data_IF_799348190807
#
_entry.id   IF_799348190807
#
_cell.length_a   1.000
_cell.length_b   1.000
_cell.length_c   1.000
_cell.angle_alpha   90.00
_cell.angle_beta   90.00
_cell.angle_gamma   90.00
#
_symmetry.space_group_name_H-M   'P 1'
#
loop_
_entity.id
_entity.type
_entity.pdbx_description
1 polymer ?
#
# COMPACT_ATOMS: atom_id res chain seq x y z
N UNK A 1 5.51 23.55 25.39
CA UNK A 1 5.30 22.59 24.59
C UNK A 1 4.52 23.12 22.97
N UNK A 2 5.57 22.68 21.85
CA UNK A 2 5.36 23.53 20.67
C UNK A 2 3.89 22.96 20.09
N UNK A 3 2.95 23.72 19.61
CA UNK A 3 1.89 23.55 18.87
C UNK A 3 2.03 22.62 17.84
N UNK A 4 1.16 21.58 17.80
CA UNK A 4 1.67 20.53 16.27
C UNK A 4 1.28 21.23 15.67
N UNK A 5 1.71 22.00 14.18
CA UNK A 5 1.14 22.64 13.36
C UNK A 5 -0.09 21.59 12.74
N UNK A 6 -1.07 21.77 12.22
CA UNK A 6 -2.32 21.19 11.73
C UNK A 6 -2.38 21.37 10.46
N UNK A 7 -1.67 20.21 9.68
CA UNK A 7 -1.45 20.01 8.21
C UNK A 7 -3.39 20.11 7.44
N UNK A 8 -3.25 21.07 6.65
CA UNK A 8 -4.57 20.85 5.38
C UNK A 8 -4.32 19.51 4.31
N UNK A 9 -5.25 18.86 4.67
CA UNK A 9 -4.94 17.65 3.89
C UNK A 9 -5.64 17.86 2.34
N UNK A 10 -6.48 18.89 1.89
CA UNK A 10 -7.03 19.92 0.83
C UNK A 10 -8.27 18.45 0.51
N UNK A 11 -8.82 18.30 1.07
CA UNK A 11 -9.87 17.21 0.54
C UNK A 11 -10.62 17.64 -0.40
N UNK A 12 -11.13 18.84 -0.63
CA UNK A 12 -11.47 19.74 -2.00
C UNK A 12 -10.92 19.39 -2.61
N UNK A 13 -9.66 18.86 -3.22
CA UNK A 13 -8.73 18.31 -4.22
C UNK A 13 -8.94 16.86 -4.52
N UNK A 14 -8.81 16.75 -5.46
CA UNK A 14 -8.21 15.03 -5.61
C UNK A 14 -7.44 14.61 -5.49
N UNK A 15 -6.63 13.72 -4.68
CA UNK A 15 -5.31 13.42 -5.02
C UNK A 15 -4.84 11.95 -5.56
N UNK A 16 -3.89 11.48 -5.89
CA UNK A 16 -4.01 10.10 -6.43
C UNK A 16 -3.73 8.97 -5.92
N UNK A 17 -3.12 9.44 -4.34
CA UNK A 17 -2.70 8.26 -3.45
C UNK A 17 -4.23 7.73 -3.02
N UNK A 18 -5.14 8.90 -2.54
CA UNK A 18 -6.57 8.71 -1.98
C UNK A 18 -7.24 7.83 -3.19
N UNK A 19 -6.78 8.70 -4.34
CA UNK A 19 -7.80 7.68 -5.91
C UNK A 19 -7.47 5.98 -5.83
N UNK A 20 -6.37 5.67 -5.65
CA UNK A 20 -5.65 4.54 -5.46
C UNK A 20 -6.41 3.80 -4.17
N UNK A 21 -6.49 4.35 -3.02
CA UNK A 21 -7.26 3.51 -1.82
C UNK A 21 -8.36 3.26 -2.19
N UNK A 22 -9.25 4.48 -3.09
CA UNK A 22 -10.65 4.22 -3.24
C UNK A 22 -10.93 2.93 -4.15
N UNK A 23 -9.87 2.76 -5.53
CA UNK A 23 -9.87 1.75 -6.37
C UNK A 23 -9.59 0.13 -5.49
N UNK A 24 -8.99 0.22 -4.64
CA UNK A 24 -8.61 -0.82 -3.91
C UNK A 24 -10.00 -0.96 -2.69
N UNK A 25 -10.76 -0.34 -2.54
CA UNK A 25 -11.85 -0.67 -1.73
C UNK A 25 -11.27 0.09 -0.49
N UNK A 26 -10.59 0.74 -0.11
CA UNK A 26 -10.11 1.58 0.92
C UNK A 26 -10.88 2.70 1.20
N UNK A 27 -10.86 3.12 2.53
CA UNK A 27 -11.89 4.14 3.48
C UNK A 27 -11.05 5.75 3.32
N UNK A 28 -9.48 5.76 3.38
CA UNK A 28 -8.88 6.73 3.60
C UNK A 28 -9.04 7.99 1.66
N UNK A 29 -10.05 8.07 1.76
CA UNK A 29 -10.70 8.69 0.37
C UNK A 29 -11.71 9.43 0.77
N UNK A 30 -11.94 11.33 0.16
CA UNK A 30 -12.85 11.95 0.28
C UNK A 30 -14.04 11.91 -1.21
N UNK A 31 -14.55 12.92 -1.18
CA UNK A 31 -15.44 12.93 -2.28
C UNK A 31 -15.07 13.39 -3.66
N UNK A 32 -14.12 14.26 -3.54
CA UNK A 32 -13.64 14.71 -4.56
C UNK A 32 -12.70 13.68 -5.32
N UNK A 33 -11.80 12.76 -4.22
CA UNK A 33 -10.82 11.82 -4.96
C UNK A 33 -12.05 10.63 -5.42
N UNK A 34 -13.07 10.15 -4.77
CA UNK A 34 -13.81 9.77 -5.62
C UNK A 34 -14.85 9.68 -6.55
N UNK A 35 -14.97 11.44 -6.76
CA UNK A 35 -15.41 11.68 -7.91
C UNK A 35 -14.87 11.64 -8.88
N UNK A 36 -13.16 12.05 -8.85
CA UNK A 36 -12.32 11.69 -9.88
C UNK A 36 -12.14 10.10 -10.45
N UNK A 37 -12.41 9.20 -9.46
CA UNK A 37 -11.69 7.61 -9.19
C UNK A 37 -12.97 6.88 -10.08
N UNK A 38 -13.81 7.42 -9.81
CA UNK A 38 -15.22 7.06 -11.02
C UNK A 38 -15.32 7.88 -12.28
N UNK A 39 -14.77 8.82 -12.34
CA UNK A 39 -14.47 9.24 -13.76
C UNK A 39 -13.33 8.71 -14.15
N UNK A 40 -11.97 8.01 -13.71
CA UNK A 40 -11.08 7.20 -14.42
C UNK A 40 -11.41 5.91 -14.60
N UNK A 41 -12.78 5.26 -13.94
CA UNK A 41 -13.00 3.96 -13.47
C UNK A 41 -14.16 3.73 -14.83
N UNK A 42 -14.63 5.19 -15.54
CA UNK A 42 -15.21 5.08 -16.68
C UNK A 42 -14.32 5.13 -17.84
N UNK A 43 -13.16 5.59 -17.64
CA UNK A 43 -12.61 6.13 -18.81
C UNK A 43 -11.98 4.63 -19.21
N UNK A 44 -11.53 4.08 -18.08
CA UNK A 44 -10.52 2.43 -17.63
C UNK A 44 -11.64 1.67 -16.82
N UNK A 45 -12.38 1.33 -17.27
CA UNK A 45 -12.94 -0.32 -16.43
C UNK A 45 -11.99 -1.38 -15.58
N UNK A 46 -10.83 -1.38 -16.04
CA UNK A 46 -10.08 -2.47 -15.93
C UNK A 46 -8.68 -1.82 -14.79
N UNK A 47 -8.91 -0.70 -14.43
CA UNK A 47 -8.61 -0.27 -13.32
C UNK A 47 -8.15 -0.66 -11.87
N UNK A 48 -9.51 -1.00 -11.32
CA UNK A 48 -9.31 -1.51 -10.52
C UNK A 48 -8.58 -3.04 -10.27
N UNK A 49 -8.63 -4.08 -11.46
CA UNK A 49 -7.97 -5.22 -11.47
C UNK A 49 -6.57 -4.44 -11.68
N UNK A 50 -6.20 -3.77 -12.94
CA UNK A 50 -4.73 -3.57 -12.60
C UNK A 50 -3.94 -3.23 -11.34
N UNK A 51 -5.05 -1.90 -10.43
CA UNK A 51 -4.27 -1.61 -8.83
C UNK A 51 -4.15 -2.84 -7.82
N UNK A 52 -4.91 -3.55 -7.98
CA UNK A 52 -4.65 -5.19 -7.37
C UNK A 52 -3.39 -5.67 -7.82
N UNK A 53 -3.54 -6.21 -9.43
CA UNK A 53 -2.18 -6.41 -9.71
C UNK A 53 -0.88 -6.12 -9.52
N UNK A 54 -1.34 -4.62 -9.65
CA UNK A 54 0.17 -3.69 -9.17
C UNK A 54 0.78 -4.37 -7.54
N UNK A 55 -0.14 -4.18 -6.51
CA UNK A 55 0.08 -4.47 -5.02
C UNK A 55 0.39 -5.54 -5.34
N UNK A 56 -0.03 -6.62 -5.81
CA UNK A 56 0.50 -8.28 -5.43
C UNK A 56 2.08 -8.42 -6.63
N UNK A 57 2.42 -7.62 -7.56
CA UNK A 57 3.53 -7.87 -7.74
C UNK A 57 4.45 -6.50 -6.96
N UNK A 58 4.44 -5.68 -6.08
CA UNK A 58 4.94 -5.30 -5.15
C UNK A 58 5.44 -6.10 -3.98
N UNK A 59 4.49 -7.46 -3.62
CA UNK A 59 4.51 -7.86 -2.53
C UNK A 59 5.32 -9.05 -3.49
N UNK A 60 5.52 -9.52 -4.51
CA UNK A 60 5.99 -10.62 -4.61
C UNK A 60 7.33 -10.15 -5.40
N UNK A 61 7.89 -9.30 -5.51
CA UNK A 61 9.17 -8.51 -6.01
C UNK A 61 9.93 -8.01 -4.76
N UNK A 62 9.43 -7.22 -4.09
CA UNK A 62 9.87 -7.14 -2.57
C UNK A 62 10.43 -9.08 -1.59
N UNK A 63 9.80 -9.70 -1.76
CA UNK A 63 9.60 -11.06 -1.69
C UNK A 63 10.85 -11.83 -1.91
N UNK A 64 11.02 -11.86 -3.00
CA UNK A 64 12.28 -12.25 -3.72
C UNK A 64 13.55 -11.47 -3.86
N UNK A 65 13.10 -10.02 -3.58
CA UNK A 65 14.35 -9.37 -3.02
C UNK A 65 14.76 -9.40 -2.00
N UNK A 66 14.00 -9.50 -1.01
CA UNK A 66 14.26 -9.88 0.33
C UNK A 66 14.52 -11.99 0.69
N UNK A 67 13.86 -12.34 0.39
CA UNK A 67 14.17 -14.11 0.34
C UNK A 67 15.35 -14.40 -0.67
N UNK A 68 15.04 -14.36 -1.84
CA UNK A 68 15.98 -15.06 -2.59
C UNK A 68 17.44 -14.54 -2.70
N UNK A 69 17.51 -12.93 -2.90
CA UNK A 69 18.33 -12.20 -3.46
C UNK A 69 19.32 -11.52 -2.15
N UNK A 70 18.71 -11.82 -0.88
CA UNK A 70 19.56 -11.27 0.24
C UNK A 70 19.42 -9.66 0.27
N UNK A 71 18.35 -8.71 -0.30
CA UNK A 71 18.44 -7.28 -0.02
C UNK A 71 17.82 -6.87 1.09
N UNK A 72 18.37 -6.15 2.13
CA UNK A 72 17.96 -5.75 3.78
C UNK A 72 17.56 -4.85 3.88
N UNK A 73 17.84 -3.72 2.62
CA UNK A 73 17.50 -2.11 2.77
C UNK A 73 16.51 -1.60 1.45
N UNK A 74 15.63 -1.27 1.98
CA UNK A 74 14.74 -0.47 1.06
C UNK A 74 13.92 0.94 0.88
N UNK A 75 14.67 1.50 0.14
CA UNK A 75 13.47 2.76 -0.04
C UNK A 75 12.58 2.36 -0.92
N UNK A 76 10.89 2.95 -0.27
CA UNK A 76 10.24 3.01 -1.23
C UNK A 76 9.76 4.43 -1.47
N UNK A 77 9.81 5.17 -2.94
CA UNK A 77 9.38 6.49 -2.87
C UNK A 77 8.05 6.46 -3.49
N UNK A 78 6.86 6.72 -3.06
CA UNK A 78 5.28 6.83 -3.24
C UNK A 78 4.53 5.59 -2.58
N UNK A 79 5.04 5.10 -1.52
CA UNK A 79 4.37 4.51 -1.04
C UNK A 79 2.75 4.24 -1.26
N UNK A 80 2.33 5.15 -1.07
CA UNK A 80 0.65 5.63 -0.56
C UNK A 80 0.38 4.94 0.34
N UNK A 81 -1.48 5.33 0.46
CA UNK A 81 -2.24 5.05 1.64
C UNK A 81 -1.57 3.48 2.00
N UNK A 82 -1.82 3.15 3.55
CA UNK A 82 -1.52 2.03 3.68
C UNK A 82 -3.30 1.54 3.86
N UNK A 83 -3.73 0.77 3.07
CA UNK A 83 -5.28 -0.10 3.22
C UNK A 83 -5.11 -1.35 4.03
N UNK A 84 -5.74 -1.50 4.86
CA UNK A 84 -6.14 -2.66 5.70
C UNK A 84 -6.32 -3.79 4.89
N UNK A 85 -7.22 -3.62 3.48
CA UNK A 85 -8.13 -4.78 2.79
C UNK A 85 -7.44 -5.64 2.19
N UNK A 86 -5.53 -5.44 2.30
CA UNK A 86 -4.76 -6.32 1.64
C UNK A 86 -4.32 -7.52 2.33
N UNK A 87 -4.62 -7.59 3.70
CA UNK A 87 -4.65 -8.94 4.60
C UNK A 87 -5.34 -10.15 4.61
N UNK A 88 -6.70 -9.79 3.86
CA UNK A 88 -7.58 -10.77 3.40
C UNK A 88 -8.20 -10.99 1.93
N UNK A 89 -7.30 -10.43 1.43
CA UNK A 89 -7.21 -11.31 -0.08
C UNK A 89 -5.97 -11.90 -0.02
N UNK A 90 -6.17 -13.35 0.58
CA UNK A 90 -5.18 -14.06 0.48
C UNK A 90 -4.95 -14.60 -1.10
N UNK A 91 -3.48 -14.71 -1.73
CA UNK A 91 -3.83 -15.75 -2.57
C UNK A 91 -3.69 -17.17 -2.00
N UNK A 92 -4.34 -18.14 -2.81
CA UNK A 92 -4.83 -19.44 -2.34
C UNK A 92 -3.90 -20.18 -1.44
N UNK A 93 -2.91 -19.79 -1.14
CA UNK A 93 -1.85 -19.86 -0.05
C UNK A 93 -1.97 -19.43 1.54
N UNK A 94 -2.69 -19.78 2.04
CA UNK A 94 -3.23 -18.77 3.30
C UNK A 94 -2.24 -18.77 4.17
N UNK A 95 -1.99 -17.33 4.34
CA UNK A 95 -0.91 -16.81 4.92
C UNK A 95 -1.42 -15.75 6.16
N UNK A 96 -1.09 -16.48 7.36
CA UNK A 96 -1.53 -15.61 8.80
C UNK A 96 -0.15 -15.03 8.94
N UNK A 97 -0.18 -13.60 9.34
CA UNK A 97 1.47 -12.72 9.59
C UNK A 97 1.29 -13.31 11.07
N UNK A 98 2.77 -13.98 11.19
CA UNK A 98 3.59 -14.49 12.40
C UNK A 98 4.76 -13.72 12.98
N UNK A 99 4.16 -12.86 13.65
CA UNK A 99 5.65 -11.63 14.05
C UNK A 99 6.64 -12.22 15.01
N UNK A 100 6.84 -13.68 14.84
CA UNK A 100 7.68 -14.63 15.85
C UNK A 100 8.84 -15.10 14.88
N UNK A 101 9.12 -14.61 13.51
CA UNK A 101 10.18 -15.60 12.97
C UNK A 101 11.19 -14.64 13.20
N UNK A 102 12.47 -15.29 13.16
CA UNK A 102 13.45 -14.19 14.17
C UNK A 102 14.57 -13.36 12.97
N UNK A 103 15.05 -12.56 12.72
CA UNK A 103 15.75 -11.94 12.06
C UNK A 103 16.90 -12.70 12.09
N UNK A 104 17.15 -13.10 10.68
CA UNK A 104 18.26 -13.71 10.49
C UNK A 104 19.43 -12.82 10.60
N UNK A 105 20.23 -12.29 11.90
CA UNK A 105 21.45 -11.03 11.93
C UNK A 105 20.92 -10.52 12.93
N UNK A 106 20.57 -10.86 13.90
CA UNK A 106 21.06 -9.95 15.40
C UNK A 106 22.59 -10.41 15.83
N UNK A 107 23.25 -9.48 15.19
CA UNK A 107 24.45 -9.51 15.84
C UNK A 107 24.46 -9.47 17.30
N UNK A 108 25.08 -10.95 17.90
CA UNK A 108 25.69 -10.74 19.48
C UNK A 108 26.63 -10.07 19.12
N UNK A 109 27.07 -9.29 20.19
CA UNK A 109 28.31 -8.96 20.87
C UNK A 109 29.48 -8.23 19.71
N UNK A 110 29.44 -7.01 19.37
CA UNK A 110 30.31 -5.73 20.14
C UNK A 110 29.99 -4.46 20.73
#
# INVERSE_FOLDING_TARGET
MDEIPTVDLRTDLPHSARMYDYYLGGKDNFPADRAAADQALHAFPGLQVTARQNRAFLIRATRHLAGELGIRQFLDIGTSIFSELYLSYGDDEGWRYAPSAPCPGRLSEF
#
